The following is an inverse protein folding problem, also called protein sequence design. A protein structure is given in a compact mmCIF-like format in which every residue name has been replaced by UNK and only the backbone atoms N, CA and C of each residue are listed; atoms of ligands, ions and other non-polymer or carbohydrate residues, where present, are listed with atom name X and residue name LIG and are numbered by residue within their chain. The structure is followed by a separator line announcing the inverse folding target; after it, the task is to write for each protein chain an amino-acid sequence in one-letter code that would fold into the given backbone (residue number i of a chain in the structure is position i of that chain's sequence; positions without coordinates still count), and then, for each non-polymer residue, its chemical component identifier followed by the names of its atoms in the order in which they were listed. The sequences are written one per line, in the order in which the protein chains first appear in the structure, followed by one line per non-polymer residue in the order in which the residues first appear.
data_IF_432568343310
#
_entry.id   IF_432568343310
#
_cell.length_a   1.000
_cell.length_b   1.000
_cell.length_c   1.000
_cell.angle_alpha   90.00
_cell.angle_beta   90.00
_cell.angle_gamma   90.00
#
_symmetry.space_group_name_H-M   'P 1'
#
loop_
_entity.id
_entity.type
_entity.pdbx_description
1 polymer ?
#
# COMPACT_ATOMS: atom_id res chain seq x y z
N UNK A 1 -6.49 -16.98 10.16
CA UNK A 1 -5.98 -15.49 10.76
C UNK A 1 -7.16 -15.03 11.51
N UNK A 2 -7.54 -14.17 12.20
CA UNK A 2 -8.18 -13.38 13.00
C UNK A 2 -7.87 -11.61 12.80
N UNK A 3 -8.92 -10.99 12.03
CA UNK A 3 -9.04 -9.87 11.62
C UNK A 3 -10.12 -9.17 12.38
N UNK A 4 -9.67 -8.21 12.72
CA UNK A 4 -10.50 -7.15 13.64
C UNK A 4 -11.76 -6.59 12.45
N UNK A 5 -13.09 -6.26 13.50
CA UNK A 5 -13.71 -5.57 12.35
C UNK A 5 -13.44 -4.17 12.26
N UNK A 6 -12.52 -3.80 12.90
CA UNK A 6 -12.18 -2.38 12.49
C UNK A 6 -10.37 -2.45 12.13
N UNK A 7 -10.23 -3.41 11.24
CA UNK A 7 -9.00 -3.07 10.95
C UNK A 7 -9.00 -2.19 9.54
N UNK A 8 -7.86 -1.17 9.73
CA UNK A 8 -8.16 -0.76 8.44
C UNK A 8 -7.11 -1.14 7.36
N UNK A 9 -7.71 -0.84 6.40
CA UNK A 9 -6.82 -1.48 4.62
C UNK A 9 -6.13 0.18 4.16
N UNK A 10 -5.32 -0.03 4.10
CA UNK A 10 -4.36 1.03 4.18
C UNK A 10 -3.88 1.02 2.40
N UNK A 11 -4.39 1.73 1.78
CA UNK A 11 -3.89 1.85 -0.41
C UNK A 11 -2.82 2.58 -0.47
N UNK A 12 -1.91 1.89 -0.82
CA UNK A 12 -0.69 2.94 -0.51
C UNK A 12 -0.07 3.06 -2.25
N UNK A 13 0.03 4.68 -2.67
CA UNK A 13 -0.21 5.23 -3.96
C UNK A 13 -0.75 4.22 -5.21
N UNK A 14 -1.64 3.72 -5.17
CA UNK A 14 -2.31 3.13 -6.80
C UNK A 14 -2.72 4.27 -7.41
N UNK A 15 -1.31 4.38 -7.76
CA UNK A 15 -1.41 5.80 -9.05
C UNK A 15 -1.04 5.20 -10.44
N UNK A 16 -1.92 6.00 -11.61
CA UNK A 16 -2.11 6.35 -12.78
C UNK A 16 -0.49 6.16 -13.10
N UNK A 17 0.38 6.76 -12.58
CA UNK A 17 1.56 7.53 -12.89
C UNK A 17 3.24 6.11 -13.10
N UNK A 18 2.17 5.36 -12.40
CA UNK A 18 3.60 3.88 -11.63
C UNK A 18 2.94 2.24 -13.35
N UNK A 19 1.74 3.41 -14.28
CA UNK A 19 1.95 2.26 -15.27
C UNK A 19 3.08 3.52 -16.73
N UNK A 20 4.08 4.13 -16.46
CA UNK A 20 4.95 4.52 -17.02
C UNK A 20 5.98 4.01 -17.58
N UNK A 21 5.88 2.95 -18.38
CA UNK A 21 6.75 1.65 -18.09
C UNK A 21 8.71 2.57 -18.45
N UNK A 22 8.32 3.38 -19.35
CA UNK A 22 9.13 4.41 -19.81
C UNK A 22 10.23 5.33 -18.72
N UNK A 23 9.85 5.07 -17.51
CA UNK A 23 10.02 5.86 -16.20
C UNK A 23 10.15 4.62 -15.17
N UNK A 24 9.44 3.70 -15.25
CA UNK A 24 9.98 3.10 -13.81
C UNK A 24 10.26 1.94 -14.52
N UNK A 25 10.49 0.93 -15.60
CA UNK A 25 10.74 -0.67 -16.29
C UNK A 25 9.63 -0.82 -16.18
N UNK A 26 9.53 -2.26 -16.69
CA UNK A 26 8.58 -3.40 -16.38
C UNK A 26 8.50 -3.79 -14.70
N UNK A 27 7.09 -3.77 -14.52
CA UNK A 27 6.79 -4.28 -13.10
C UNK A 27 6.43 -5.52 -12.47
N UNK A 28 6.49 -6.16 -11.76
CA UNK A 28 6.18 -7.84 -11.36
C UNK A 28 5.07 -7.36 -10.85
N UNK A 29 4.69 -8.62 -10.98
CA UNK A 29 3.02 -9.49 -9.88
C UNK A 29 1.83 -8.69 -10.86
N UNK A 30 1.57 -8.90 -12.37
CA UNK A 30 0.42 -8.51 -13.16
C UNK A 30 -0.97 -8.70 -12.18
N UNK A 31 -1.27 -9.36 -10.93
CA UNK A 31 -2.44 -9.66 -10.24
C UNK A 31 -2.33 -8.93 -9.11
N UNK A 32 -1.23 -7.67 -9.32
CA UNK A 32 -1.47 -7.14 -7.57
C UNK A 32 -2.91 -5.88 -8.01
N UNK A 33 -2.78 -5.37 -9.37
CA UNK A 33 -4.17 -4.55 -9.55
C UNK A 33 -5.39 -5.32 -9.13
N UNK A 34 -5.80 -6.57 -9.32
CA UNK A 34 -6.80 -7.13 -9.19
C UNK A 34 -6.91 -7.52 -7.68
N UNK A 35 -5.70 -8.05 -6.81
CA UNK A 35 -5.76 -8.29 -5.51
C UNK A 35 -5.97 -7.03 -4.39
N UNK A 36 -5.49 -6.09 -5.16
CA UNK A 36 -5.67 -4.86 -4.69
C UNK A 36 -7.27 -3.94 -4.78
N UNK A 37 -7.61 -4.53 -5.98
CA UNK A 37 -9.35 -4.48 -6.20
C UNK A 37 -10.80 -5.03 -4.97
N UNK A 38 -9.85 -6.44 -5.13
CA UNK A 38 -10.81 -7.31 -4.24
C UNK A 38 -10.57 -7.11 -2.62
N UNK A 39 -9.76 -6.63 -2.26
CA UNK A 39 -9.32 -6.62 -0.87
C UNK A 39 -10.22 -5.11 -0.61
N UNK A 40 -10.08 -4.18 -1.30
CA UNK A 40 -11.03 -2.78 -1.29
C UNK A 40 -12.74 -3.19 -1.13
N UNK A 41 -12.66 -3.66 -2.38
CA UNK A 41 -14.19 -4.64 -2.02
C UNK A 41 -14.90 -5.38 -1.16
N UNK A 42 -14.16 -6.09 -0.56
CA UNK A 42 -14.17 -6.86 0.80
C UNK A 42 -14.28 -6.36 2.42
N UNK A 43 -13.34 -5.31 2.20
CA UNK A 43 -13.51 -4.54 3.03
C UNK A 43 -14.33 -3.05 3.84
N UNK A 44 -15.01 -2.48 2.44
CA UNK A 44 -16.10 -2.06 1.81
C UNK A 44 -17.21 -2.76 2.13
N UNK A 45 -17.71 -3.83 1.57
CA UNK A 45 -18.44 -4.76 2.00
C UNK A 45 -19.07 -4.97 3.00
N UNK A 46 -18.15 -5.49 4.10
CA UNK A 46 -18.30 -5.66 5.53
C UNK A 46 -18.06 -4.18 6.19
N UNK A 47 -18.17 -3.22 5.89
CA UNK A 47 -17.99 -1.90 6.82
C UNK A 47 -16.92 -1.62 7.46
N UNK A 48 -15.70 -2.15 6.89
CA UNK A 48 -14.44 -1.81 7.47
C UNK A 48 -13.54 -0.64 7.06
N UNK A 49 -12.80 -0.19 7.85
CA UNK A 49 -11.96 1.54 7.45
C UNK A 49 -11.60 1.20 6.34
N UNK A 50 -11.29 2.21 5.26
CA UNK A 50 -10.22 2.04 4.27
C UNK A 50 -9.59 3.60 4.26
N UNK A 51 -8.40 3.24 4.08
CA UNK A 51 -7.20 4.36 3.91
C UNK A 51 -6.89 4.76 2.34
N UNK A 52 -6.96 5.69 2.09
CA UNK A 52 -6.48 5.44 0.50
C UNK A 52 -5.57 6.82 0.51
N UNK A 53 -4.07 6.38 0.22
CA UNK A 53 -2.94 7.45 0.18
C UNK A 53 -2.06 7.79 -1.00
N UNK A 54 -1.91 9.18 -1.26
CA UNK A 54 -2.06 9.50 -2.68
C UNK A 54 -0.10 9.61 -2.62
N UNK A 55 0.93 9.21 -3.07
CA UNK A 55 1.83 10.26 -3.26
C UNK A 55 2.25 11.87 -4.18
N UNK A 56 2.18 12.72 -3.93
CA UNK A 56 2.46 13.72 -3.64
C UNK A 56 4.24 14.50 -4.39
N UNK A 57 4.60 14.11 -5.36
CA UNK A 57 6.37 13.54 -5.51
C UNK A 57 6.72 14.89 -5.46
N UNK A 58 7.57 15.04 -4.74
CA UNK A 58 8.36 16.21 -5.01
C UNK A 58 9.46 16.76 -5.98
N UNK A 59 9.93 15.35 -7.21
CA UNK A 59 10.59 15.26 -7.86
C UNK A 59 10.24 15.91 -9.38
N UNK A 60 11.17 17.07 -10.10
CA UNK A 60 10.74 17.78 -10.96
C UNK A 60 9.99 16.53 -12.33
N UNK A 61 10.15 15.67 -12.76
CA UNK A 61 9.96 14.93 -13.82
C UNK A 61 9.21 13.46 -13.39
N UNK A 62 8.94 13.37 -12.10
CA UNK A 62 8.12 12.29 -11.76
C UNK A 62 6.83 12.38 -12.37
N UNK A 63 6.35 10.93 -13.07
CA UNK A 63 4.98 11.15 -13.11
C UNK A 63 4.02 11.11 -12.04
N UNK A 64 4.19 11.23 -10.78
CA UNK A 64 3.37 11.39 -9.93
C UNK A 64 3.57 12.75 -8.88
N UNK A 65 3.99 13.32 -9.91
CA UNK A 65 3.82 15.18 -9.44
C UNK A 65 2.40 15.79 -9.09
N UNK A 66 2.07 16.88 -8.09
CA UNK A 66 1.16 17.42 -8.29
C UNK A 66 0.93 18.04 -10.08
N UNK A 67 -0.12 17.69 -10.29
CA UNK A 67 -0.67 18.45 -11.73
C UNK A 67 -0.34 17.54 -12.93
N UNK A 68 0.39 16.49 -12.52
CA UNK A 68 0.53 15.26 -13.95
C UNK A 68 -0.59 14.58 -14.01
N UNK A 69 -1.11 13.88 -15.44
CA UNK A 69 -1.99 13.54 -15.00
C UNK A 69 -1.80 12.00 -14.07
N UNK A 70 -0.68 11.82 -14.27
CA UNK A 70 0.10 10.28 -13.61
C UNK A 70 -0.26 10.34 -11.50
N UNK A 71 -0.77 11.61 -11.25
CA UNK A 71 -0.82 11.81 -10.13
C UNK A 71 -2.43 10.97 -9.32
N UNK A 72 -2.99 11.05 -10.38
CA UNK A 72 -4.23 9.97 -9.57
C UNK A 72 -4.30 9.03 -9.45
N UNK A 73 -5.36 8.08 -8.40
CA UNK A 73 -5.26 7.26 -8.91
C UNK A 73 -5.85 6.42 -9.83
N UNK A 74 -5.46 5.64 -10.21
CA UNK A 74 -5.62 4.19 -10.93
C UNK A 74 -7.30 3.89 -10.82
N UNK A 75 -8.10 3.98 -12.06
CA UNK A 75 -9.74 4.00 -12.57
C UNK A 75 -9.93 3.51 -11.59
N UNK A 76 -10.26 2.00 -11.66
CA UNK A 76 -10.49 1.32 -10.58
C UNK A 76 -10.03 1.22 -9.11
N UNK A 77 -9.56 2.12 -8.43
CA UNK A 77 -9.45 2.26 -7.35
C UNK A 77 -10.09 3.90 -6.91
N UNK A 78 -10.24 4.44 -7.98
CA UNK A 78 -11.02 5.92 -8.17
C UNK A 78 -12.56 5.80 -8.33
N UNK A 79 -12.92 4.52 -8.76
CA UNK A 79 -13.97 4.11 -9.00
C UNK A 79 -14.70 3.49 -7.44
N UNK A 80 -13.61 3.11 -6.81
CA UNK A 80 -13.85 2.60 -5.43
C UNK A 80 -13.92 3.50 -3.86
N UNK A 81 -13.07 4.51 -4.52
CA UNK A 81 -12.79 5.65 -3.55
C UNK A 81 -14.31 6.15 -3.11
N UNK A 82 -14.13 6.21 -1.86
CA UNK A 82 -15.98 6.94 -1.23
C UNK A 82 -16.72 6.11 -1.32
N UNK A 83 -16.91 5.24 -1.69
CA UNK A 83 -17.97 3.94 -1.83
C UNK A 83 -17.89 3.01 -0.13
N UNK A 84 -18.99 2.19 0.29
CA UNK A 84 -18.73 1.57 1.30
C UNK A 84 -19.57 2.55 2.38
N UNK A 85 -20.08 1.92 3.20
CA UNK A 85 -20.47 2.67 4.76
C UNK A 85 -18.95 2.78 5.66
N UNK A 86 -18.09 2.00 5.67
CA UNK A 86 -16.99 2.13 6.25
C UNK A 86 -16.61 3.21 6.39
N UNK A 87 -15.84 3.48 7.53
CA UNK A 87 -14.86 4.81 8.10
C UNK A 87 -13.27 5.03 6.69
N UNK A 88 -13.26 6.32 6.24
CA UNK A 88 -12.98 6.15 5.25
C UNK A 88 -11.58 7.72 5.68
N UNK A 89 -10.31 7.33 4.92
CA UNK A 89 -9.42 8.66 4.95
C UNK A 89 -9.15 8.76 3.56
N UNK A 90 -8.51 9.86 3.23
CA UNK A 90 -8.14 9.84 1.86
C UNK A 90 -6.59 10.83 2.71
N UNK A 91 -5.91 11.08 2.43
CA UNK A 91 -4.21 11.36 2.52
C UNK A 91 -3.22 11.51 1.57
N UNK A 92 -2.22 12.26 1.49
CA UNK A 92 -1.35 13.09 0.58
C UNK A 92 0.22 12.96 1.45
N UNK A 93 1.39 12.64 0.68
CA UNK A 93 2.58 12.51 1.28
C UNK A 93 3.10 12.86 0.03
N UNK A 94 4.60 12.94 0.65
CA UNK A 94 5.93 12.95 -0.39
C UNK A 94 7.10 12.92 0.08
N UNK A 95 6.93 11.72 1.17
CA UNK A 95 7.60 10.94 1.19
C UNK A 95 7.51 9.43 1.76
N UNK A 96 8.27 8.42 1.79
CA UNK A 96 7.49 7.02 1.83
C UNK A 96 7.09 6.55 2.51
N UNK A 97 6.82 6.77 4.16
CA UNK A 97 5.91 6.42 4.82
C UNK A 97 4.56 7.32 5.00
N UNK A 98 3.17 6.47 4.75
CA UNK A 98 1.62 6.97 5.69
C UNK A 98 2.31 7.92 6.48
N UNK A 99 2.37 7.35 7.67
CA UNK A 99 2.35 7.68 8.54
C UNK A 99 3.23 9.00 8.84
N UNK A 100 3.55 9.81 7.70
CA UNK A 100 4.10 11.62 7.40
C UNK A 100 3.03 11.91 6.80
N UNK A 101 1.62 11.62 6.08
CA UNK A 101 1.04 12.25 5.56
C UNK A 101 0.05 13.35 6.23
N UNK A 102 -0.67 13.90 5.11
CA UNK A 102 -1.98 14.98 5.79
C UNK A 102 -3.22 14.66 5.17
N UNK A 103 -4.21 14.47 6.31
CA UNK A 103 -3.98 14.05 7.31
C UNK A 103 -3.30 13.38 8.04
N UNK A 104 -2.81 13.38 9.80
CA UNK A 104 -2.46 12.04 10.33
C UNK A 104 -2.58 11.03 10.41
N UNK A 105 -2.15 10.07 9.54
CA UNK A 105 -2.71 8.62 9.78
C UNK A 105 -3.02 8.09 11.24
N UNK A 106 -1.58 8.61 12.29
CA UNK A 106 -1.65 7.89 13.01
C UNK A 106 -2.23 8.04 14.68
N UNK A 107 -3.08 9.88 14.25
CA UNK A 107 -4.06 10.28 14.85
C UNK A 107 -5.39 9.47 14.89
N UNK A 108 -5.46 9.48 13.56
CA UNK A 108 -7.19 8.91 12.50
C UNK A 108 -7.24 7.39 13.28
N UNK A 109 -6.20 6.59 13.25
CA UNK A 109 -5.92 5.44 13.20
C UNK A 109 -6.63 5.15 14.91
N UNK A 110 -5.53 5.78 15.73
CA UNK A 110 -6.24 6.41 17.69
C UNK A 110 -7.46 6.73 17.83
N UNK A 111 -8.01 7.71 16.95
CA UNK A 111 -9.30 7.87 17.21
C UNK A 111 -10.29 7.07 17.23
N UNK A 112 -10.24 6.43 15.73
CA UNK A 112 -11.05 4.67 15.94
C UNK A 112 -10.45 3.97 16.04
N UNK A 113 -9.41 3.64 16.85
CA UNK A 113 -9.42 2.93 18.24
C UNK A 113 -8.95 1.76 17.07
N UNK A 114 -8.30 2.02 15.95
CA UNK A 114 -7.93 1.09 15.14
C UNK A 114 -6.12 0.34 15.65
N UNK A 115 -5.96 -1.22 15.58
CA UNK A 115 -4.87 -1.76 15.83
C UNK A 115 -4.38 -2.80 15.06
N UNK A 116 -5.17 -3.22 14.47
CA UNK A 116 -4.34 -3.66 13.18
C UNK A 116 -4.59 -3.15 11.43
N UNK A 117 -3.48 -3.11 10.77
CA UNK A 117 -3.50 -3.09 9.79
C UNK A 117 -3.52 -3.41 8.38
N UNK A 118 -3.86 -3.30 7.27
CA UNK A 118 -3.06 -4.22 5.94
C UNK A 118 -3.05 -3.48 5.12
N UNK A 119 -1.81 -3.34 4.95
CA UNK A 119 -1.15 -2.78 3.87
C UNK A 119 -0.95 -3.38 2.32
N UNK A 120 -0.97 -2.45 1.40
CA UNK A 120 -1.55 -2.82 -0.04
C UNK A 120 -0.72 -1.60 -1.00
N UNK A 121 0.01 -2.09 -2.28
CA UNK A 121 -0.06 -0.83 -3.11
C UNK A 121 1.82 -0.54 -3.60
N UNK A 122 1.95 -0.06 -3.51
CA UNK A 122 3.29 0.33 -4.66
C UNK A 122 4.31 1.32 -4.19
N UNK A 123 5.57 1.29 -3.82
CA UNK A 123 6.29 -0.09 -4.68
C UNK A 123 6.57 -0.89 -3.52
N UNK A 124 6.55 -1.99 -3.33
CA UNK A 124 6.54 -2.90 -2.51
C UNK A 124 7.47 -3.15 -1.80
N UNK A 125 9.27 -2.50 -2.04
CA UNK A 125 10.10 -2.26 -0.77
C UNK A 125 10.42 -1.03 -0.94
N UNK A 126 9.46 -0.23 -0.86
CA UNK A 126 9.49 1.49 -0.70
C UNK A 126 8.43 1.94 0.37
N UNK A 127 7.55 2.57 -0.55
CA UNK A 127 5.82 3.13 0.28
C UNK A 127 5.45 1.94 0.97
N UNK A 128 5.74 0.80 0.35
CA UNK A 128 4.47 0.18 1.24
C UNK A 128 5.74 -0.81 2.88
N UNK A 129 6.20 -1.10 2.21
CA UNK A 129 7.85 -1.68 3.29
C UNK A 129 8.00 -0.48 4.42
N UNK A 130 8.23 0.99 4.23
CA UNK A 130 8.51 1.56 4.84
C UNK A 130 6.92 1.84 6.01
N UNK A 131 6.04 2.15 5.03
CA UNK A 131 4.37 2.14 5.73
C UNK A 131 4.56 0.97 6.85
N UNK A 132 4.29 -0.21 6.29
CA UNK A 132 4.12 -1.25 7.06
C UNK A 132 5.45 -1.56 8.19
N UNK A 133 6.62 -1.10 7.75
CA UNK A 133 7.61 -1.25 8.67
C UNK A 133 7.09 0.08 10.17
N UNK A 134 7.09 1.22 9.75
CA UNK A 134 6.96 2.03 10.63
C UNK A 134 5.38 1.76 11.50
N UNK A 135 4.33 0.90 10.68
CA UNK A 135 3.35 0.55 11.73
C UNK A 135 3.52 -0.62 12.52
N UNK A 136 4.20 -0.62 12.03
CA UNK A 136 4.89 -2.24 13.19
C UNK A 136 5.55 -1.69 14.80
N UNK A 137 6.58 -0.76 14.30
CA UNK A 137 7.60 -0.20 15.28
C UNK A 137 6.12 1.18 16.37
N UNK A 138 5.17 1.49 15.87
CA UNK A 138 4.40 1.88 16.75
C UNK A 138 3.34 1.13 17.17
N UNK A 139 3.70 -0.15 17.05
CA UNK A 139 2.45 -1.17 18.01
C UNK A 139 1.22 -1.39 17.72
N UNK A 140 1.21 -1.20 16.23
CA UNK A 140 0.10 -1.67 15.25
C UNK A 140 0.39 -3.27 14.71
N UNK A 141 -0.15 -4.21 14.68
CA UNK A 141 -0.41 -5.57 14.49
C UNK A 141 -0.65 -5.63 12.82
N UNK A 142 0.35 -5.56 12.05
CA UNK A 142 0.47 -5.24 10.63
C UNK A 142 0.59 -6.11 9.40
N UNK A 143 -0.02 -6.60 8.60
CA UNK A 143 -0.46 -7.33 7.54
C UNK A 143 -0.23 -6.50 6.32
N UNK A 144 0.47 -7.89 5.34
CA UNK A 144 0.92 -7.00 3.99
C UNK A 144 0.58 -8.43 3.21
N UNK A 145 -0.14 -8.25 2.08
CA UNK A 145 -0.42 -9.33 1.24
C UNK A 145 0.27 -9.26 0.33
N UNK A 146 1.32 -9.91 0.35
CA UNK A 146 2.36 -9.72 -0.64
C UNK A 146 2.00 -9.77 -2.47
N UNK A 147 1.17 -10.37 -2.41
CA UNK A 147 0.34 -10.64 -3.80
C UNK A 147 -0.71 -9.64 -4.36
N UNK A 148 -0.64 -8.57 -3.62
CA UNK A 148 -1.43 -7.15 -3.74
C UNK A 148 -0.77 -6.00 -3.38
N UNK A 149 0.58 -6.45 -4.05
CA UNK A 149 1.82 -5.06 -4.06
C UNK A 149 2.59 -5.98 -5.07
N UNK A 150 3.15 -4.59 -6.04
CA UNK A 150 4.56 -5.02 -6.86
C UNK A 150 5.28 -3.78 -6.43
N UNK A 151 6.36 -4.00 -7.72
CA UNK A 151 7.90 -2.97 -8.24
C UNK A 151 8.35 -3.08 -8.96
N UNK A 152 9.17 -2.71 -8.90
CA UNK A 152 10.14 -2.88 -10.72
C UNK A 152 11.80 -2.59 -10.06
N UNK A 153 12.41 -3.26 -11.15
CA UNK A 153 14.08 -3.32 -11.26
C UNK A 153 14.83 -2.62 -10.48
N UNK A 154 15.91 -2.40 -9.34
CA UNK A 154 16.60 -1.35 -8.51
C UNK A 154 17.80 -1.44 -9.41
N UNK A 155 18.32 -0.21 -9.69
CA UNK A 155 19.56 0.16 -10.02
C UNK A 155 20.21 0.35 -8.55
N UNK A 156 21.54 -0.41 -8.38
CA UNK A 156 22.09 -0.42 -6.76
C UNK A 156 23.11 0.50 -6.92
N UNK A 157 23.83 0.07 -5.77
CA UNK A 157 25.90 0.69 -5.93
C UNK A 157 26.54 -0.25 -6.79
N UNK A 158 27.72 0.35 -7.42
CA UNK A 158 28.70 -0.90 -7.82
C UNK A 158 28.47 -1.07 -9.00
N UNK A 159 27.13 -1.07 -9.64
CA UNK A 159 26.56 -1.78 -10.97
C UNK A 159 26.00 -3.00 -10.59
N UNK A 160 25.29 -2.88 -9.41
CA UNK A 160 24.32 -4.24 -8.99
C UNK A 160 23.13 -3.93 -9.97
N UNK A 161 22.25 -4.50 -9.90
CA UNK A 161 20.83 -4.28 -10.26
C UNK A 161 19.78 -5.29 -9.90
N UNK A 162 18.97 -5.30 -8.87
CA UNK A 162 17.94 -6.13 -8.03
C UNK A 162 16.40 -6.17 -9.17
N UNK A 163 16.13 -7.56 -9.39
CA UNK A 163 14.69 -7.82 -10.32
C UNK A 163 14.12 -7.27 -8.93
N UNK A 164 12.74 -7.10 -9.75
CA UNK A 164 11.39 -7.05 -8.82
C UNK A 164 11.26 -7.59 -8.24
N UNK A 165 10.77 -8.84 -8.69
CA UNK A 165 11.19 -10.50 -7.41
C UNK A 165 11.84 -10.76 -6.16
N UNK A 166 13.20 -10.17 -6.72
CA UNK A 166 14.01 -10.41 -5.72
C UNK A 166 13.84 -9.52 -4.54
N UNK A 167 13.47 -7.99 -4.72
CA UNK A 167 13.42 -7.09 -3.86
C UNK A 167 12.69 -7.51 -3.23
N UNK A 168 10.89 -7.58 -3.96
CA UNK A 168 9.91 -8.15 -3.12
C UNK A 168 10.07 -9.41 -2.20
N UNK A 169 10.52 -10.41 -2.18
CA UNK A 169 10.89 -11.42 -1.50
C UNK A 169 12.11 -10.88 -0.73
N UNK A 170 13.10 -10.16 -0.45
CA UNK A 170 13.76 -9.28 -0.04
C UNK A 170 12.73 -8.54 1.02
N UNK A 171 11.99 -7.78 0.69
CA UNK A 171 11.27 -6.89 1.37
C UNK A 171 10.15 -8.38 2.41
N UNK A 172 9.56 -8.95 2.08
CA UNK A 172 8.83 -10.22 2.54
C UNK A 172 9.70 -10.85 3.67
N UNK A 173 10.52 -11.21 3.11
CA UNK A 173 11.58 -11.59 4.40
C UNK A 173 11.96 -10.80 5.40
N UNK A 174 12.46 -9.75 5.17
CA UNK A 174 12.70 -8.13 6.42
C UNK A 174 11.69 -8.30 6.92
N UNK A 175 10.68 -7.97 6.14
CA UNK A 175 9.04 -7.64 7.15
C UNK A 175 8.63 -8.78 7.59
N UNK A 176 8.37 -10.05 7.40
CA UNK A 176 8.14 -11.57 8.39
C UNK A 176 9.50 -11.50 9.44
N UNK A 177 10.82 -12.39 9.09
CA UNK A 177 11.42 -12.50 9.63
C UNK A 177 11.80 -11.01 11.22
N UNK A 178 12.11 -9.95 10.98
CA UNK A 178 11.99 -9.15 11.33
C UNK A 178 11.07 -8.79 12.50
N UNK A 179 9.74 -9.49 12.19
CA UNK A 179 8.47 -8.85 13.47
C UNK A 179 7.60 -7.37 13.07
N UNK A 180 8.24 -6.46 11.79
CA UNK A 180 7.32 -5.45 11.54
C UNK A 180 5.78 -5.88 10.94
N UNK A 181 5.64 -7.23 9.95
CA UNK A 181 4.37 -7.30 9.30
C UNK A 181 4.51 -8.77 9.30
N UNK A 182 3.25 -9.37 9.37
CA UNK A 182 2.59 -10.44 9.16
C UNK A 182 2.75 -10.43 7.63
N UNK A 183 3.64 -11.27 7.09
CA UNK A 183 2.83 -11.40 5.10
C UNK A 183 2.02 -12.75 5.07
N UNK A 184 1.37 -12.47 4.28
CA UNK A 184 -0.19 -13.28 3.96
C UNK A 184 -0.39 -13.20 2.32
N UNK A 185 -0.98 -14.23 2.01
CA UNK A 185 -2.15 -13.85 0.69
C UNK A 185 -3.47 -12.92 0.79
N UNK A 186 -3.90 -12.29 -0.41
CA UNK A 186 -4.96 -11.19 -0.20
C UNK A 186 -5.98 -12.25 -0.28
N UNK A 187 -6.03 -13.31 -0.73
CA UNK A 187 -7.19 -14.38 -0.28
C UNK A 187 -7.15 -14.83 0.54
N UNK A 188 -6.07 -15.10 1.97
CA UNK A 188 -6.54 -15.23 3.18
C UNK A 188 -6.88 -14.12 4.12
N UNK A 189 -6.55 -13.03 3.81
CA UNK A 189 -7.26 -11.75 4.21
C UNK A 189 -9.02 -11.50 3.73
N UNK A 190 -9.14 -11.79 2.52
CA UNK A 190 -10.98 -11.83 2.39
C UNK A 190 -11.58 -12.59 2.91
N UNK A 191 -11.10 -14.07 2.86
CA UNK A 191 -11.77 -14.59 4.13
C UNK A 191 -12.00 -14.36 5.09
N UNK A 192 -10.77 -14.00 5.62
CA UNK A 192 -10.71 -13.63 7.16
C UNK A 192 -12.09 -12.21 7.13
N UNK A 193 -12.18 -11.81 6.27
CA UNK A 193 -13.08 -10.06 6.34
C UNK A 193 -14.46 -10.52 6.09
N UNK A 194 -14.98 -11.91 5.49
CA UNK A 194 -16.13 -11.73 5.21
C UNK A 194 -16.72 -12.70 6.52
#
# INVERSE_FOLDING_TARGET
MDIAENAALIVVDVQEGFEEEAYWGPRNNPEADRNIAGLIDAWQSSGRPVVFVRHDSPTPDSPLRVGQPGNGFKGYVEERRGKGDGPGLLLTKSVNSAFYGTPDLKEWLDRSGIRQLVVVGIQTNMCVETTARMGGNLGYEVFVPLDATHTFDLAGPWGWTLGADELARATAVSLHGGGFAKVVSSAELIAAAG
#
